data_IF_318775752362
#
_entry.id   IF_318775752362
#
_cell.length_a   1.000
_cell.length_b   1.000
_cell.length_c   1.000
_cell.angle_alpha   90.00
_cell.angle_beta   90.00
_cell.angle_gamma   90.00
#
_symmetry.space_group_name_H-M   'P 1'
#
loop_
_entity.id
_entity.type
_entity.pdbx_description
1 polymer ?
#
# COMPACT_ATOMS: atom_id res chain seq x y z
N UNK A 1 13.67 -17.40 11.67
CA UNK A 1 13.66 -17.16 10.56
C UNK A 1 12.41 -17.50 10.15
N UNK A 2 12.22 -18.80 9.71
CA UNK A 2 11.56 -19.63 8.98
C UNK A 2 9.46 -19.63 9.59
N UNK A 3 9.17 -19.07 10.74
CA UNK A 3 8.00 -19.19 11.31
C UNK A 3 7.57 -17.89 10.99
N UNK A 4 8.13 -16.68 10.45
CA UNK A 4 7.82 -15.07 9.84
C UNK A 4 7.34 -15.61 8.17
N UNK A 5 8.67 -15.98 7.77
CA UNK A 5 8.35 -16.33 6.49
C UNK A 5 7.02 -17.39 5.72
N UNK A 6 6.74 -18.43 6.59
CA UNK A 6 5.23 -19.64 6.76
C UNK A 6 4.18 -18.24 6.69
N UNK A 7 3.98 -17.49 8.23
CA UNK A 7 3.37 -16.09 8.66
C UNK A 7 2.60 -15.29 7.74
N UNK A 8 3.65 -15.09 6.90
CA UNK A 8 3.89 -14.02 5.86
C UNK A 8 3.20 -14.62 4.34
N UNK A 9 3.45 -15.84 3.86
CA UNK A 9 2.62 -16.47 2.81
C UNK A 9 1.32 -16.46 2.96
N UNK A 10 1.04 -16.99 4.56
CA UNK A 10 0.26 -17.78 4.84
C UNK A 10 -1.17 -16.38 4.74
N UNK A 11 -0.35 -15.05 5.11
CA UNK A 11 -1.15 -13.50 5.09
C UNK A 11 -1.77 -13.41 3.84
N UNK A 12 -0.59 -13.15 3.14
CA UNK A 12 -0.91 -13.01 1.43
C UNK A 12 -1.83 -13.80 0.79
N UNK A 13 -1.82 -15.50 1.11
CA UNK A 13 -2.83 -16.12 0.41
C UNK A 13 -4.11 -15.57 0.98
N UNK A 14 -4.35 -15.48 1.87
CA UNK A 14 -5.72 -15.05 2.85
C UNK A 14 -6.46 -13.69 2.18
N UNK A 15 -4.65 -12.56 2.05
CA UNK A 15 -5.48 -11.21 1.18
C UNK A 15 -6.30 -11.51 -0.25
N UNK A 16 -5.41 -12.52 -0.70
CA UNK A 16 -5.24 -12.81 -2.43
C UNK A 16 -6.95 -13.27 -1.99
N UNK A 17 -7.46 -14.10 -1.22
CA UNK A 17 -8.77 -14.78 -1.45
C UNK A 17 -9.80 -13.73 -1.20
N UNK A 18 -9.79 -12.88 -0.01
CA UNK A 18 -10.77 -11.87 0.89
C UNK A 18 -10.84 -10.80 -0.28
N UNK A 19 -9.50 -10.15 -0.08
CA UNK A 19 -8.97 -8.58 -0.48
C UNK A 19 -9.11 -8.35 -2.01
N UNK A 20 -8.22 -9.52 -2.75
CA UNK A 20 -8.16 -9.33 -4.14
C UNK A 20 -8.87 -9.83 -5.38
N UNK A 21 -9.58 -8.76 -6.06
CA UNK A 21 -10.07 -8.78 -7.13
C UNK A 21 -9.99 -8.48 -8.49
N UNK A 22 -10.56 -8.81 -9.54
CA UNK A 22 -10.34 -8.90 -10.77
C UNK A 22 -11.39 -7.74 -11.58
N UNK A 23 -11.33 -6.88 -12.01
CA UNK A 23 -12.10 -6.10 -12.78
C UNK A 23 -12.90 -6.86 -13.45
N UNK A 24 -14.15 -7.15 -13.86
CA UNK A 24 -15.11 -7.77 -14.70
C UNK A 24 -14.97 -7.40 -15.65
N UNK A 25 -14.43 -8.37 -17.06
CA UNK A 25 -14.08 -8.24 -18.60
C UNK A 25 -12.97 -7.47 -18.48
N UNK A 26 -12.15 -8.14 -17.64
CA UNK A 26 -10.52 -7.46 -17.52
C UNK A 26 -9.89 -7.66 -18.94
N UNK A 27 -9.83 -9.16 -19.28
CA UNK A 27 -9.15 -9.57 -20.23
C UNK A 27 -9.67 -8.70 -21.53
N UNK A 28 -10.99 -8.46 -21.35
CA UNK A 28 -11.44 -7.61 -23.16
C UNK A 28 -11.31 -6.22 -23.32
N UNK A 29 -11.06 -5.70 -21.99
CA UNK A 29 -10.28 -4.65 -21.99
C UNK A 29 -9.14 -3.89 -22.09
N UNK A 30 -8.52 -5.22 -21.78
CA UNK A 30 -6.41 -4.48 -22.38
C UNK A 30 -6.68 -5.35 -23.61
N UNK A 31 -5.32 -4.28 -23.69
CA UNK A 31 -5.22 -4.08 -25.13
C UNK A 31 -3.89 -5.72 -25.52
N UNK A 32 -4.21 -6.00 -26.52
CA UNK A 32 -3.21 -7.22 -26.84
C UNK A 32 -2.51 -7.30 -26.78
N UNK A 33 -1.51 -6.28 -26.46
CA UNK A 33 -0.04 -6.32 -26.16
C UNK A 33 0.15 -6.82 -24.67
N UNK A 34 -0.46 -5.95 -23.96
CA UNK A 34 -0.48 -6.15 -22.50
C UNK A 34 -1.18 -7.26 -22.22
N UNK A 35 -2.20 -7.96 -22.78
CA UNK A 35 -2.81 -9.05 -22.33
C UNK A 35 -1.88 -10.38 -22.86
N UNK A 36 -1.62 -10.60 -23.63
CA UNK A 36 0.06 -11.75 -24.50
C UNK A 36 0.84 -11.45 -23.22
N UNK A 37 1.37 -10.55 -22.45
CA UNK A 37 2.57 -10.83 -21.05
C UNK A 37 2.14 -11.62 -20.38
N UNK A 38 0.79 -11.56 -20.10
CA UNK A 38 -0.03 -12.28 -19.04
C UNK A 38 0.35 -13.97 -19.57
N UNK A 39 1.22 -15.04 -19.04
CA UNK A 39 1.06 -16.53 -18.74
C UNK A 39 -0.22 -17.55 -18.66
N UNK A 40 -0.92 -16.41 -17.30
CA UNK A 40 -2.17 -16.82 -17.43
C UNK A 40 -3.27 -15.64 -16.93
N UNK A 41 -4.26 -15.86 -16.75
CA UNK A 41 -5.36 -15.17 -16.08
C UNK A 41 -5.29 -14.73 -14.77
N UNK A 42 -4.62 -15.56 -14.06
CA UNK A 42 -4.14 -15.20 -12.81
C UNK A 42 -2.89 -14.54 -12.52
N UNK A 43 -2.38 -14.70 -13.44
CA UNK A 43 -0.85 -13.88 -13.55
C UNK A 43 -1.09 -12.66 -12.64
N UNK A 44 -1.62 -11.43 -13.07
CA UNK A 44 -1.73 -9.94 -12.19
C UNK A 44 -2.02 -10.42 -11.02
N UNK A 45 -3.03 -11.78 -10.39
CA UNK A 45 -2.94 -11.54 -9.08
C UNK A 45 -1.82 -11.88 -7.96
N UNK A 46 -0.95 -13.01 -8.88
CA UNK A 46 0.24 -13.56 -8.51
C UNK A 46 1.28 -12.24 -8.22
N UNK A 47 1.25 -11.37 -9.37
CA UNK A 47 2.29 -10.49 -9.24
C UNK A 47 2.08 -9.40 -7.65
N UNK A 48 0.81 -8.91 -8.34
CA UNK A 48 0.54 -8.09 -6.91
C UNK A 48 0.78 -8.93 -5.48
N UNK A 49 0.46 -10.33 -5.18
CA UNK A 49 0.57 -10.99 -4.18
C UNK A 49 2.02 -11.29 -3.61
N UNK A 50 3.18 -10.66 -5.08
CA UNK A 50 4.51 -10.57 -4.85
C UNK A 50 4.50 -9.06 -4.58
N UNK A 51 3.89 -8.34 -4.53
CA UNK A 51 4.02 -6.81 -4.38
C UNK A 51 4.16 -7.31 -2.64
N UNK A 52 2.72 -7.56 -2.46
CA UNK A 52 2.43 -7.49 -1.26
C UNK A 52 3.54 -8.33 0.32
N UNK A 53 3.94 -9.35 -1.01
CA UNK A 53 4.93 -10.21 0.18
C UNK A 53 6.22 -9.33 0.96
N UNK A 54 6.78 -7.86 0.09
CA UNK A 54 7.65 -7.64 0.53
C UNK A 54 7.20 -6.82 2.17
N UNK A 55 5.43 -6.44 2.24
CA UNK A 55 5.65 -6.01 3.31
C UNK A 55 5.45 -7.17 4.92
N UNK A 56 5.86 -5.93 5.82
CA UNK A 56 6.09 -6.73 7.21
C UNK A 56 4.32 -7.63 7.88
N UNK A 57 4.84 -8.38 8.80
CA UNK A 57 3.77 -9.46 9.14
C UNK A 57 2.70 -8.29 9.45
N UNK A 58 3.41 -7.51 10.10
CA UNK A 58 2.27 -7.00 10.66
C UNK A 58 1.46 -5.88 9.95
N UNK A 59 2.07 -5.46 9.00
CA UNK A 59 1.41 -4.62 8.20
C UNK A 59 0.01 -5.36 7.37
N UNK A 60 0.60 -6.31 7.23
CA UNK A 60 -0.18 -7.72 6.13
C UNK A 60 -1.39 -8.06 6.90
N UNK A 61 -1.11 -8.51 8.46
CA UNK A 61 -2.25 -8.98 9.23
C UNK A 61 -3.50 -7.40 9.72
N UNK A 62 -2.68 -6.38 10.10
CA UNK A 62 -3.32 -5.01 10.05
C UNK A 62 -4.14 -4.96 8.75
N UNK A 63 -3.93 -5.48 7.49
CA UNK A 63 -4.93 -5.53 6.20
C UNK A 63 -5.57 -6.14 6.21
N UNK A 64 -5.68 -7.88 6.73
CA UNK A 64 -6.07 -8.63 6.58
C UNK A 64 -7.38 -8.39 7.66
N UNK A 65 -6.93 -8.31 9.05
CA UNK A 65 -8.26 -7.29 10.23
C UNK A 65 -9.48 -6.76 9.85
N UNK A 66 -8.46 -5.72 9.03
CA UNK A 66 -9.27 -4.60 8.48
C UNK A 66 -10.35 -4.81 7.40
N UNK A 67 -12.03 -4.17 8.11
CA UNK A 67 -12.94 -4.45 7.37
C UNK A 67 -13.24 -3.69 6.15
N UNK A 68 -12.39 -2.68 5.81
CA UNK A 68 -12.48 -2.35 4.18
C UNK A 68 -10.87 -2.34 3.67
N UNK A 69 -10.57 -1.78 2.19
CA UNK A 69 -9.69 -2.19 2.09
C UNK A 69 -9.09 -3.08 0.90
N UNK A 70 -9.99 -3.52 -0.24
CA UNK A 70 -9.60 -3.69 -0.95
C UNK A 70 -9.00 -3.81 -2.83
N UNK A 71 -8.24 -4.89 -3.18
CA UNK A 71 -7.66 -4.07 -4.36
C UNK A 71 -8.61 -4.78 -6.02
N UNK A 72 -8.47 -4.24 -6.62
CA UNK A 72 -9.08 -4.48 -7.82
C UNK A 72 -8.32 -4.16 -8.91
N UNK A 73 -7.75 -5.90 -9.79
CA UNK A 73 -6.79 -5.50 -10.79
C UNK A 73 -7.65 -5.01 -11.76
N UNK A 74 -7.45 -3.74 -12.60
CA UNK A 74 -8.28 -3.21 -13.36
C UNK A 74 -7.45 -3.29 -14.84
N UNK A 75 -8.47 -2.27 -15.84
CA UNK A 75 -7.70 -1.95 -17.54
C UNK A 75 -7.58 -0.31 -17.20
N UNK A 76 -7.52 0.07 -15.95
CA UNK A 76 -7.37 1.37 -16.11
C UNK A 76 -6.25 2.30 -15.00
N UNK A 77 -5.54 3.00 -15.18
CA UNK A 77 -4.49 3.76 -14.20
C UNK A 77 -4.71 3.53 -12.60
N UNK A 78 -3.53 3.17 -12.19
CA UNK A 78 -2.94 2.97 -10.76
C UNK A 78 -4.52 3.83 -9.91
N UNK A 79 -4.99 3.85 -8.92
CA UNK A 79 -5.67 4.95 -7.76
C UNK A 79 -5.95 3.96 -6.77
N UNK A 80 -5.94 5.03 -5.93
CA UNK A 80 -6.67 4.84 -4.35
C UNK A 80 -8.23 5.94 -4.75
N UNK A 81 -8.75 4.91 -4.46
CA UNK A 81 -10.43 5.91 -4.01
C UNK A 81 -10.48 5.33 -2.57
N UNK A 82 -10.76 6.73 -1.81
CA UNK A 82 -11.34 6.62 -0.29
C UNK A 82 -13.22 6.48 -0.38
N UNK A 83 -13.61 5.33 0.75
CA UNK A 83 -14.84 5.31 0.95
C UNK A 83 -15.59 4.29 0.07
N UNK A 84 -17.09 4.45 -0.35
CA UNK A 84 -17.91 3.20 -0.85
C UNK A 84 -17.54 3.12 -2.72
N UNK A 85 -17.17 2.04 -2.95
CA UNK A 85 -16.92 1.87 -4.36
C UNK A 85 -17.86 0.76 -4.83
N UNK A 86 -18.67 0.47 -6.42
CA UNK A 86 -19.30 -0.07 -6.88
C UNK A 86 -18.34 -0.62 -7.61
N UNK A 87 -17.83 -2.18 -7.76
CA UNK A 87 -17.24 -2.82 -9.23
C UNK A 87 -18.22 -3.80 -9.57
N UNK A 88 -18.78 -3.70 -10.62
CA UNK A 88 -20.21 -4.04 -10.79
C UNK A 88 -21.07 -4.82 -9.81
N UNK A 89 -20.71 -6.27 -9.40
CA UNK A 89 -21.41 -6.49 -7.85
C UNK A 89 -20.84 -7.11 -6.59
N UNK A 90 -19.45 -6.21 -6.68
CA UNK A 90 -19.04 -5.86 -5.52
C UNK A 90 -19.09 -4.81 -5.01
N UNK A 91 -19.56 -4.49 -3.63
CA UNK A 91 -19.46 -3.71 -3.27
C UNK A 91 -18.58 -4.07 -2.60
N UNK A 92 -17.73 -2.46 -2.35
CA UNK A 92 -16.49 -2.61 -0.71
C UNK A 92 -16.26 -1.06 -0.60
N UNK A 93 -15.01 -1.03 0.05
CA UNK A 93 -14.75 0.57 0.49
C UNK A 93 -13.30 0.81 0.61
N UNK A 94 -12.91 2.04 0.23
CA UNK A 94 -11.27 2.14 0.56
C UNK A 94 -10.81 1.20 -0.95
N UNK A 95 -11.22 1.50 -2.15
CA UNK A 95 -10.46 0.24 -3.15
C UNK A 95 -9.15 1.12 -3.68
N UNK A 96 -8.13 0.11 -3.70
CA UNK A 96 -7.20 0.29 -4.88
C UNK A 96 -7.58 -0.19 -6.08
N UNK A 97 -7.06 0.50 -7.03
CA UNK A 97 -7.56 -0.11 -8.52
C UNK A 97 -6.19 -0.09 -8.93
N UNK A 98 -5.71 -1.66 -9.42
CA UNK A 98 -4.52 -2.08 -9.61
C UNK A 98 -4.59 -1.86 -10.92
N UNK A 99 -4.01 -1.14 -11.66
CA UNK A 99 -3.47 -1.35 -13.53
C UNK A 99 -2.94 -2.40 -13.72
N UNK A 100 -3.37 -3.57 -14.43
CA UNK A 100 -3.07 -4.65 -15.02
C UNK A 100 -1.75 -4.40 -15.37
N UNK A 101 -1.57 -3.24 -16.35
CA UNK A 101 -0.26 -2.90 -17.04
C UNK A 101 1.57 -2.25 -16.20
N UNK A 102 0.48 -1.65 -15.11
CA UNK A 102 1.66 -1.16 -14.08
C UNK A 102 1.92 -2.25 -13.51
N UNK A 103 1.60 -3.90 -13.49
CA UNK A 103 2.15 -4.65 -12.86
C UNK A 103 3.12 -5.09 -13.83
N UNK A 104 3.35 -4.96 -15.19
CA UNK A 104 3.95 -5.60 -15.81
C UNK A 104 4.79 -4.64 -15.61
N UNK A 105 5.56 -3.06 -15.76
CA UNK A 105 5.92 -1.96 -16.17
C UNK A 105 6.67 -0.97 -14.81
N UNK A 106 5.46 -0.88 -13.91
CA UNK A 106 5.88 0.26 -12.98
C UNK A 106 5.21 0.11 -11.53
N UNK A 107 5.78 -1.48 -11.08
CA UNK A 107 5.14 -1.67 -9.71
C UNK A 107 5.48 -0.96 -8.81
N UNK A 108 6.01 0.46 -8.44
CA UNK A 108 6.26 1.43 -7.86
C UNK A 108 4.99 2.22 -7.65
N UNK A 109 3.98 2.18 -8.75
CA UNK A 109 2.72 3.12 -9.03
C UNK A 109 1.70 2.22 -8.00
N UNK A 110 2.37 1.11 -8.40
CA UNK A 110 1.00 -0.05 -7.35
C UNK A 110 1.18 0.18 -6.07
N UNK A 111 2.42 0.06 -5.52
CA UNK A 111 2.87 0.59 -4.35
C UNK A 111 2.67 1.72 -3.72
N UNK A 112 2.93 2.99 -4.60
CA UNK A 112 2.70 4.49 -4.06
C UNK A 112 0.31 3.77 -3.61
N UNK A 113 -0.29 3.69 -4.62
CA UNK A 113 -1.32 3.42 -4.25
C UNK A 113 -2.06 2.47 -3.39
N UNK A 114 -1.45 1.40 -3.13
CA UNK A 114 -1.39 0.56 -1.81
C UNK A 114 -0.81 1.33 -0.57
N UNK A 115 0.05 2.04 -0.17
CA UNK A 115 0.67 2.91 0.66
C UNK A 115 -0.43 4.45 1.07
N UNK A 116 -0.72 4.74 -0.17
CA UNK A 116 -2.24 5.49 0.16
C UNK A 116 -3.30 4.97 0.76
N UNK A 117 -3.83 3.61 0.66
CA UNK A 117 -4.86 2.60 1.61
C UNK A 117 -4.16 2.73 3.19
N UNK A 118 -2.75 2.16 2.92
CA UNK A 118 -2.18 2.61 4.18
C UNK A 118 -1.93 3.87 5.12
N UNK A 119 -2.03 4.47 4.38
CA UNK A 119 -1.91 6.05 4.62
C UNK A 119 -3.52 6.65 4.98
N UNK A 120 -4.27 6.01 4.95
CA UNK A 120 -5.97 5.94 5.01
C UNK A 120 -6.22 5.42 6.40
N UNK A 121 -5.89 4.04 6.07
CA UNK A 121 -6.27 3.20 7.50
C UNK A 121 -5.51 3.34 8.67
N UNK A 122 -4.00 3.81 8.10
CA UNK A 122 -3.86 4.06 9.65
C UNK A 122 -3.81 5.62 10.85
N UNK A 123 -4.07 6.26 9.47
CA UNK A 123 -4.48 7.99 9.74
C UNK A 123 -6.12 7.52 10.52
N UNK A 124 -6.87 6.74 10.25
CA UNK A 124 -8.40 7.03 10.84
C UNK A 124 -9.04 5.91 10.15
N UNK A 125 -9.01 4.28 10.19
CA UNK A 125 -9.34 3.26 9.90
C UNK A 125 -10.16 3.01 8.31
N UNK A 126 -9.73 4.06 7.73
CA UNK A 126 -10.51 4.14 6.45
C UNK A 126 -11.99 4.83 6.44
N UNK A 127 -12.40 5.62 7.07
CA UNK A 127 -13.72 6.30 7.64
C UNK A 127 -13.31 7.66 6.10
N UNK A 128 -14.62 7.57 6.00
CA UNK A 128 -14.86 8.37 4.37
C UNK A 128 -15.14 10.23 4.99
N UNK A 129 -13.23 10.65 4.33
CA UNK A 129 -13.12 12.09 4.92
C UNK A 129 -12.72 12.14 6.10
N UNK A 130 -12.41 11.02 6.71
CA UNK A 130 -11.30 10.65 8.21
C UNK A 130 -10.24 11.49 7.86
N UNK A 131 -9.00 11.61 8.40
CA UNK A 131 -7.53 12.18 8.63
C UNK A 131 -6.46 11.13 8.09
N UNK A 132 -5.76 11.36 7.12
CA UNK A 132 -4.73 10.08 7.00
C UNK A 132 -3.82 10.26 8.18
N UNK A 133 -2.56 9.20 7.68
CA UNK A 133 -1.63 9.08 8.54
C UNK A 133 -0.66 10.07 8.50
N UNK A 134 -0.18 10.65 6.73
CA UNK A 134 0.25 11.93 6.67
C UNK A 134 0.06 13.17 7.16
N UNK A 135 -1.37 13.47 7.52
CA UNK A 135 -1.54 14.38 8.44
C UNK A 135 -1.75 14.98 9.68
N UNK A 136 -1.04 13.92 10.07
CA UNK A 136 -0.13 14.44 11.29
C UNK A 136 -1.02 13.22 12.35
N UNK A 137 -1.93 12.39 12.14
CA UNK A 137 -2.73 12.05 12.97
C UNK A 137 -2.20 10.52 12.95
N UNK A 138 -2.73 9.38 13.76
CA UNK A 138 -3.38 7.89 13.93
C UNK A 138 -4.10 7.45 14.14
N UNK A 139 -4.40 6.70 14.25
CA UNK A 139 -5.26 5.68 15.35
C UNK A 139 -5.01 4.92 16.27
N UNK A 140 -3.56 5.20 16.81
CA UNK A 140 -3.29 4.67 18.12
C UNK A 140 -2.34 6.27 18.27
N UNK A 141 -1.78 6.72 19.51
CA UNK A 141 -0.81 7.56 19.67
C UNK A 141 0.41 7.14 19.16
N UNK A 142 1.14 5.78 19.17
CA UNK A 142 2.45 5.67 18.89
C UNK A 142 1.99 5.97 16.79
N UNK A 143 0.83 5.53 16.22
CA UNK A 143 0.91 6.08 14.75
C UNK A 143 0.25 7.68 14.65
N UNK A 144 -0.15 8.13 15.41
CA UNK A 144 0.33 9.64 15.32
C UNK A 144 1.38 10.37 15.79
N UNK A 145 2.42 9.57 16.64
CA UNK A 145 3.57 10.06 16.63
C UNK A 145 4.57 9.94 15.16
N UNK A 146 4.17 9.07 14.47
CA UNK A 146 4.37 8.47 13.34
C UNK A 146 4.36 9.72 12.19
N UNK A 147 2.69 9.90 12.21
CA UNK A 147 2.35 10.58 11.22
C UNK A 147 2.92 12.25 11.68
N UNK A 148 3.24 12.61 12.72
CA UNK A 148 3.62 14.34 12.90
C UNK A 148 4.94 13.98 12.63
N UNK A 149 6.13 12.83 12.17
CA UNK A 149 7.44 13.15 11.89
C UNK A 149 7.14 12.93 10.56
N UNK A 150 6.15 12.46 10.03
CA UNK A 150 6.31 12.50 8.39
C UNK A 150 5.80 13.71 7.96
N UNK A 151 5.01 14.44 8.75
CA UNK A 151 4.29 15.79 8.32
C UNK A 151 5.59 16.90 8.56
N UNK A 152 6.35 16.53 9.58
CA UNK A 152 7.78 17.18 10.00
C UNK A 152 9.11 17.39 8.50
N UNK A 153 9.16 16.06 8.43
CA UNK A 153 9.98 15.77 7.09
C UNK A 153 9.47 16.53 5.60
N UNK A 154 8.15 16.20 5.25
CA UNK A 154 7.80 16.69 4.07
C UNK A 154 8.19 18.05 4.43
N UNK A 155 7.93 19.25 5.16
CA UNK A 155 7.97 20.22 5.69
C UNK A 155 9.71 21.16 5.23
N UNK A 156 10.28 19.54 5.07
CA UNK A 156 11.76 19.97 4.64
C UNK A 156 12.38 20.24 3.31
N UNK A 157 11.16 19.46 2.95
CA UNK A 157 11.82 20.34 1.15
C UNK A 157 12.78 19.12 0.32
N UNK A 158 13.22 18.54 1.34
CA UNK A 158 14.87 17.81 0.76
C UNK A 158 14.27 17.05 0.00
N UNK A 159 13.53 16.33 -0.32
CA UNK A 159 13.35 15.49 -1.75
C UNK A 159 13.62 15.87 -2.91
N UNK A 160 14.32 15.34 -3.53
CA UNK A 160 14.38 15.43 -5.06
C UNK A 160 12.90 15.14 -6.07
N UNK A 161 12.53 14.21 -5.69
CA UNK A 161 11.29 13.66 -6.96
C UNK A 161 9.93 14.32 -6.53
N UNK A 162 9.63 14.59 -7.75
CA UNK A 162 8.88 15.97 -8.15
C UNK A 162 7.05 15.35 -7.50
N UNK A 163 7.06 14.12 -7.20
CA UNK A 163 5.96 13.49 -6.75
C UNK A 163 5.81 13.82 -5.41
N UNK A 164 7.04 13.51 -4.04
CA UNK A 164 7.49 14.05 -3.07
C UNK A 164 7.18 15.18 -2.53
N UNK A 165 7.04 16.24 -3.99
CA UNK A 165 6.79 17.81 -3.62
C UNK A 165 5.00 18.21 -3.09
N UNK A 166 3.89 17.39 -3.85
CA UNK A 166 3.25 17.91 -4.10
C UNK A 166 1.95 17.73 -2.81
N UNK A 167 2.43 16.95 -1.92
CA UNK A 167 1.86 16.70 -0.83
C UNK A 167 2.32 15.45 0.31
N UNK A 168 2.47 15.75 1.95
CA UNK A 168 2.69 14.59 2.54
C UNK A 168 2.30 13.49 2.87
N UNK A 169 0.83 13.34 1.47
CA UNK A 169 0.22 12.09 1.82
C UNK A 169 1.51 11.10 0.22
N UNK A 170 1.50 12.29 -0.77
CA UNK A 170 2.31 11.58 -2.01
C UNK A 170 3.90 11.23 -1.50
N UNK A 171 4.24 11.98 -0.58
CA UNK A 171 5.64 12.05 -0.19
C UNK A 171 5.46 10.46 1.01
N UNK A 172 4.54 10.38 1.63
CA UNK A 172 5.05 9.36 2.58
C UNK A 172 4.76 7.64 1.42
N UNK A 173 3.97 7.73 0.49
CA UNK A 173 3.23 7.06 -0.23
C UNK A 173 4.45 6.48 -1.36
N UNK A 174 5.29 7.39 -2.21
CA UNK A 174 6.44 7.13 -2.94
C UNK A 174 7.53 7.08 -2.21
N UNK A 175 7.72 7.36 -0.66
CA UNK A 175 8.60 6.79 0.41
C UNK A 175 8.52 5.51 0.70
N UNK A 176 7.79 5.50 0.97
CA UNK A 176 6.92 3.77 1.28
C UNK A 176 7.32 2.86 -0.18
N UNK A 177 6.96 3.09 -1.14
CA UNK A 177 6.93 2.57 -2.48
C UNK A 177 8.88 2.37 -2.60
N UNK A 178 9.29 3.79 -2.27
CA UNK A 178 10.84 3.40 -2.68
C UNK A 178 11.54 2.34 -1.63
N UNK A 179 10.73 2.64 -0.59
CA UNK A 179 11.57 1.61 0.98
C UNK A 179 11.58 0.03 -0.09
N UNK A 180 10.50 -0.50 -0.34
CA UNK A 180 10.18 -1.45 -1.10
C UNK A 180 11.04 -1.93 -2.11
N UNK A 181 11.08 -1.13 -2.95
CA UNK A 181 11.78 -1.35 -4.50
C UNK A 181 13.09 -0.86 -4.24
N UNK A 182 13.70 -0.22 -3.62
CA UNK A 182 14.92 0.64 -3.85
C UNK A 182 15.20 1.28 -2.48
N UNK A 183 15.12 0.42 -1.31
CA UNK A 183 15.91 1.03 -0.16
C UNK A 183 17.12 1.94 0.18
N UNK A 184 18.09 1.67 -0.55
CA UNK A 184 19.30 2.53 -0.91
C UNK A 184 19.16 3.68 -1.53
N UNK A 185 18.57 3.61 -2.62
CA UNK A 185 17.55 4.42 -3.02
C UNK A 185 17.44 5.57 -1.93
N UNK A 186 16.35 5.36 -1.76
CA UNK A 186 15.83 6.28 -0.51
C UNK A 186 16.50 6.67 0.59
N UNK A 187 17.45 5.89 1.30
CA UNK A 187 18.51 6.31 2.09
C UNK A 187 19.63 7.68 1.78
N UNK A 188 20.01 7.52 0.39
CA UNK A 188 20.57 8.33 -0.25
C UNK A 188 20.06 9.61 -0.39
N UNK A 189 18.75 9.58 -0.72
CA UNK A 189 17.80 10.86 -0.81
C UNK A 189 16.97 11.69 0.17
N UNK A 190 16.36 10.57 1.17
CA UNK A 190 16.15 10.70 2.01
C UNK A 190 16.00 9.96 3.50
N UNK A 191 17.63 10.04 4.54
CA UNK A 191 17.66 8.85 5.06
C UNK A 191 17.05 8.75 6.57
N UNK A 192 16.25 10.50 6.53
CA UNK A 192 15.67 10.13 7.21
C UNK A 192 13.91 9.67 7.51
N UNK A 193 13.62 9.83 6.38
CA UNK A 193 12.52 8.77 6.03
C UNK A 193 12.49 7.23 6.05
N UNK A 194 13.87 6.89 5.43
CA UNK A 194 14.59 5.53 5.37
C UNK A 194 14.48 5.26 7.12
N UNK A 195 14.65 5.93 7.85
CA UNK A 195 14.67 5.45 9.55
C UNK A 195 13.67 5.49 10.13
N UNK A 196 13.16 6.19 9.67
CA UNK A 196 11.73 6.40 9.94
C UNK A 196 10.56 5.40 9.80
N UNK A 197 10.90 4.56 8.45
CA UNK A 197 9.78 3.72 8.07
C UNK A 197 10.50 2.50 8.49
N UNK A 198 11.88 2.31 8.66
CA UNK A 198 12.62 1.27 9.09
C UNK A 198 12.17 1.06 11.02
N UNK A 199 11.94 1.47 11.43
CA UNK A 199 11.49 1.87 13.00
C UNK A 199 10.39 1.91 13.11
N UNK A 200 9.43 2.39 12.19
CA UNK A 200 7.69 2.64 12.34
C UNK A 200 7.27 0.53 11.21
N UNK A 201 6.95 1.74 10.18
CA UNK A 201 6.04 0.47 9.25
C UNK A 201 6.72 -0.19 8.98
N UNK A 202 8.10 -0.78 8.64
CA UNK A 202 8.97 -2.33 8.62
C UNK A 202 9.63 -2.70 10.05
N UNK A 203 8.99 -2.27 11.05
CA UNK A 203 9.33 -2.49 12.70
C UNK A 203 8.50 -3.92 12.85
N UNK A 204 8.49 -5.20 13.14
CA UNK A 204 7.34 -6.02 13.28
C UNK A 204 7.47 -5.88 15.10
N UNK A 205 8.58 -5.47 15.87
CA UNK A 205 7.91 -4.81 17.06
C UNK A 205 7.27 -3.38 17.28
N UNK A 206 7.25 -2.62 16.80
CA UNK A 206 6.91 -1.42 16.31
C UNK A 206 4.52 -2.10 16.30
N UNK A 207 4.61 -3.03 15.10
CA UNK A 207 3.18 -3.75 14.92
C UNK A 207 3.03 -4.74 16.46
N UNK A 208 3.77 -5.14 17.18
CA UNK A 208 3.48 -5.89 17.77
C UNK A 208 2.89 -4.47 19.30
N UNK A 209 3.69 -3.50 19.91
CA UNK A 209 3.37 -2.54 20.34
C UNK A 209 2.11 -2.07 20.09
N UNK A 210 1.67 -1.88 18.91
CA UNK A 210 0.77 -1.00 18.36
C UNK A 210 -0.37 -1.90 18.32
N UNK A 211 -0.58 -2.96 18.54
CA UNK A 211 -1.55 -3.94 18.15
C UNK A 211 -1.84 -4.36 20.11
N UNK A 212 -1.16 -3.88 20.76
CA UNK A 212 -1.28 -4.31 22.53
C UNK A 212 -2.05 -3.10 22.89
N UNK A 213 -2.03 -1.86 22.05
CA UNK A 213 -2.53 -0.64 22.30
C UNK A 213 -4.09 -0.55 21.94
N UNK A 214 -5.00 -1.81 21.29
CA UNK A 214 -6.22 -1.49 20.53
C UNK A 214 -6.81 -2.58 21.83
#
# INVERSE_FOLDING_TARGET
>A
MMRRESDRTRLVKELKVRKVHVYPRLWSLLTLDVAARFSSQWEPVDRLAQLLLQMPVGALQFLAESPTGVFIISPAETEYVPGPAAIGKIKAENVVFVSARALLEAETDALRAIAHLYDHLLGCMGAAGGPRLSDGVGITPAWTEVGTQIVRLFALEHNPDPICRRSAADYFAQSLALYITQPRALNVADPNMHKLLQRSFFSETFWRRTHAEQ
#
